data_IF_247411963458
#
_entry.id   IF_247411963458
#
_cell.length_a   1.000
_cell.length_b   1.000
_cell.length_c   1.000
_cell.angle_alpha   90.00
_cell.angle_beta   90.00
_cell.angle_gamma   90.00
#
_symmetry.space_group_name_H-M   'P 1'
#
loop_
_entity.id
_entity.type
_entity.pdbx_description
1 polymer ?
#
# COMPACT_ATOMS: atom_id res chain seq x y z
N UNK A 1 45.78 -21.15 -5.19
CA UNK A 1 45.05 -19.93 -5.72
C UNK A 1 44.76 -18.76 -4.70
N UNK A 2 45.45 -17.61 -4.43
CA UNK A 2 45.64 -16.53 -3.86
C UNK A 2 44.27 -15.84 -3.55
N UNK A 3 43.48 -15.74 -2.61
CA UNK A 3 42.19 -15.12 -2.55
C UNK A 3 42.40 -13.60 -3.50
N UNK A 4 41.77 -12.98 -4.18
CA UNK A 4 42.02 -11.86 -4.94
C UNK A 4 41.28 -10.48 -4.04
N UNK A 5 41.51 -9.84 -3.16
CA UNK A 5 41.28 -8.73 -2.21
C UNK A 5 40.32 -7.96 -3.29
N UNK A 6 38.78 -7.72 -2.83
CA UNK A 6 37.78 -6.61 -3.47
C UNK A 6 38.88 -5.19 -3.16
N UNK A 7 39.30 -5.38 -1.75
CA UNK A 7 39.99 -4.09 -1.82
C UNK A 7 41.24 -3.56 -2.70
N UNK A 8 41.48 -4.83 -3.34
CA UNK A 8 42.85 -4.49 -3.69
C UNK A 8 42.41 -3.97 -5.58
N UNK A 9 40.95 -3.79 -5.81
CA UNK A 9 40.58 -3.10 -6.70
C UNK A 9 40.39 -1.70 -7.08
N UNK A 10 40.61 -1.00 -8.14
CA UNK A 10 40.58 0.37 -8.10
C UNK A 10 39.28 1.20 -7.42
N UNK A 11 39.27 2.08 -6.80
CA UNK A 11 38.50 2.56 -6.18
C UNK A 11 37.22 2.94 -6.84
N UNK A 12 37.40 3.32 -8.50
CA UNK A 12 35.95 3.11 -9.07
C UNK A 12 35.08 1.95 -9.23
N UNK A 13 35.95 0.91 -9.55
CA UNK A 13 35.43 -0.30 -9.79
C UNK A 13 34.52 -1.04 -7.85
N UNK A 14 35.47 -0.23 -6.78
CA UNK A 14 34.65 -0.66 -5.60
C UNK A 14 33.55 -0.20 -5.39
N UNK A 15 32.99 0.90 -6.04
CA UNK A 15 32.31 1.91 -5.97
C UNK A 15 30.64 1.60 -7.11
N UNK A 16 31.33 1.10 -8.32
CA UNK A 16 30.38 0.44 -8.90
C UNK A 16 29.88 -0.82 -8.26
N UNK A 17 30.74 -1.32 -8.00
CA UNK A 17 30.48 -3.29 -7.47
C UNK A 17 29.48 -2.56 -6.11
N UNK A 18 29.75 -1.61 -5.36
CA UNK A 18 28.81 -1.30 -4.23
C UNK A 18 27.85 -0.52 -4.29
N UNK A 19 27.79 0.21 -5.64
CA UNK A 19 26.26 0.79 -6.32
C UNK A 19 25.43 -0.18 -6.57
N UNK A 20 25.18 -1.29 -6.88
CA UNK A 20 24.70 -2.41 -7.89
C UNK A 20 24.24 -3.52 -6.47
N UNK A 21 24.41 -3.16 -5.60
CA UNK A 21 23.87 -3.81 -4.38
C UNK A 21 22.77 -3.03 -3.59
N UNK A 22 22.12 -4.23 -3.28
CA UNK A 22 20.47 -3.43 -2.55
C UNK A 22 20.95 -3.16 -1.34
N UNK A 23 20.16 -2.48 -0.38
CA UNK A 23 20.41 -1.46 0.73
C UNK A 23 20.71 -2.58 2.01
N UNK A 24 20.43 -3.82 2.14
CA UNK A 24 20.71 -4.33 3.47
C UNK A 24 22.00 -4.97 2.76
N UNK A 25 22.87 -5.79 1.87
CA UNK A 25 24.18 -5.48 1.56
C UNK A 25 24.94 -4.71 1.50
N UNK A 26 24.46 -3.86 0.62
CA UNK A 26 25.36 -1.77 1.16
C UNK A 26 25.88 -2.24 2.70
N UNK A 27 24.97 -2.10 3.37
CA UNK A 27 25.33 -1.93 4.85
C UNK A 27 26.04 -3.18 5.63
N UNK A 28 25.76 -4.30 5.14
CA UNK A 28 26.59 -5.13 5.76
C UNK A 28 28.22 -5.35 4.78
N UNK A 29 28.40 -4.24 4.23
CA UNK A 29 29.67 -4.54 2.99
C UNK A 29 30.04 -3.00 3.92
N UNK A 30 29.77 -2.23 4.43
CA UNK A 30 30.01 -1.14 4.66
C UNK A 30 30.45 -1.17 6.43
N UNK A 31 29.70 -2.55 7.20
CA UNK A 31 30.05 -2.85 8.25
C UNK A 31 30.92 -3.45 8.57
N UNK A 32 31.74 -4.10 7.64
CA UNK A 32 32.53 -5.13 7.40
C UNK A 32 34.03 -4.80 7.91
N UNK A 33 34.43 -3.80 7.40
CA UNK A 33 35.55 -2.93 7.48
C UNK A 33 35.53 -1.61 7.46
N UNK A 34 36.89 -0.94 7.61
CA UNK A 34 37.36 0.69 7.69
C UNK A 34 37.14 1.34 5.95
N UNK A 35 37.58 -0.04 5.05
CA UNK A 35 37.56 1.11 3.38
C UNK A 35 36.58 0.64 3.03
N UNK A 36 35.28 0.07 3.15
CA UNK A 36 33.86 -0.12 3.02
C UNK A 36 33.23 0.59 3.82
N UNK A 37 33.41 1.15 5.07
CA UNK A 37 32.93 2.43 5.68
C UNK A 37 33.26 3.69 4.97
N UNK A 38 34.51 4.06 5.16
CA UNK A 38 35.33 4.90 4.14
C UNK A 38 34.15 5.54 2.60
N UNK A 39 34.27 4.16 1.94
CA UNK A 39 33.25 4.56 0.62
C UNK A 39 32.13 4.17 0.52
N UNK A 40 31.51 3.99 1.86
CA UNK A 40 30.15 3.88 2.15
C UNK A 40 29.29 5.82 2.25
N UNK A 41 30.68 6.84 2.70
CA UNK A 41 30.27 7.88 3.00
C UNK A 41 30.53 8.83 2.03
N UNK A 42 30.60 8.15 0.95
CA UNK A 42 30.70 8.69 -0.27
C UNK A 42 29.20 9.25 -1.06
N UNK A 43 29.33 10.73 -1.41
CA UNK A 43 28.15 10.84 -1.97
C UNK A 43 26.72 10.18 -3.19
N UNK A 44 28.00 9.34 -3.70
CA UNK A 44 27.82 8.54 -4.83
C UNK A 44 27.11 7.53 -4.03
N UNK A 45 27.54 6.48 -3.09
CA UNK A 45 27.28 5.24 -2.62
C UNK A 45 26.16 5.92 -1.57
N UNK A 46 26.03 6.86 -0.13
CA UNK A 46 25.08 7.37 0.13
C UNK A 46 23.63 7.81 -0.57
N UNK A 47 23.50 8.17 -1.83
CA UNK A 47 22.65 8.15 -2.60
C UNK A 47 21.97 6.84 -3.57
N UNK A 48 22.76 5.90 -3.86
CA UNK A 48 22.19 4.98 -4.24
C UNK A 48 21.30 4.15 -2.82
N UNK A 49 21.89 4.17 -2.02
CA UNK A 49 21.62 3.39 -1.01
C UNK A 49 20.34 4.11 -0.41
N UNK A 50 20.32 5.23 -0.33
CA UNK A 50 18.88 6.00 -0.10
C UNK A 50 17.78 5.38 -1.17
N UNK A 51 18.37 5.43 -2.07
CA UNK A 51 17.52 5.52 -3.54
C UNK A 51 16.82 4.22 -3.15
N UNK A 52 17.54 2.37 -2.98
CA UNK A 52 17.51 1.49 -2.78
C UNK A 52 16.54 1.27 -1.40
N UNK A 53 17.11 2.24 -0.37
CA UNK A 53 16.22 2.28 0.90
C UNK A 53 14.47 2.44 0.58
N UNK A 54 14.52 3.99 -0.35
CA UNK A 54 13.17 4.00 -0.62
C UNK A 54 12.32 3.94 -1.74
N UNK A 55 12.67 2.85 -2.48
CA UNK A 55 12.46 1.69 -3.19
C UNK A 55 12.38 2.77 -4.59
N UNK A 56 13.29 3.85 -4.90
CA UNK A 56 13.18 4.71 -5.87
C UNK A 56 14.57 3.92 -7.18
N UNK A 57 14.36 4.90 -8.03
CA UNK A 57 15.10 4.73 -9.20
C UNK A 57 15.62 6.32 -9.49
N UNK A 58 17.05 6.07 -10.30
CA UNK A 58 17.29 7.41 -10.91
C UNK A 58 16.83 7.19 -12.20
N UNK A 59 15.82 8.13 -12.65
CA UNK A 59 15.42 8.08 -14.50
C UNK A 59 16.71 8.60 -15.34
N UNK A 60 18.10 8.73 -14.74
CA UNK A 60 19.07 9.13 -15.75
C UNK A 60 19.59 10.51 -16.15
N UNK A 61 19.36 11.56 -15.80
CA UNK A 61 19.26 13.25 -15.42
C UNK A 61 20.46 13.24 -15.36
N UNK A 62 20.82 14.49 -16.51
CA UNK A 62 21.54 15.94 -16.03
C UNK A 62 22.49 16.61 -15.14
N UNK A 63 21.34 16.30 -13.90
CA UNK A 63 21.21 17.16 -13.19
C UNK A 63 22.49 17.00 -11.89
N UNK A 64 23.00 17.39 -11.73
CA UNK A 64 24.15 17.02 -10.41
C UNK A 64 23.44 16.27 -9.19
N UNK A 65 24.68 15.19 -8.87
CA UNK A 65 24.10 14.37 -7.40
C UNK A 65 23.41 14.97 -6.46
N UNK A 66 24.66 16.06 -6.34
CA UNK A 66 23.90 16.91 -4.99
C UNK A 66 22.61 17.32 -5.19
N UNK A 67 22.05 17.67 -5.72
CA UNK A 67 20.74 18.30 -6.57
C UNK A 67 19.82 17.15 -6.12
N UNK A 68 19.32 16.12 -6.80
CA UNK A 68 19.52 15.17 -6.78
C UNK A 68 19.49 13.85 -4.93
N UNK A 69 20.13 13.87 -4.32
CA UNK A 69 20.14 13.62 -3.52
C UNK A 69 19.46 14.37 -2.31
N UNK A 70 19.95 16.05 -2.47
CA UNK A 70 19.23 16.56 -1.79
C UNK A 70 17.84 16.62 -1.93
N UNK A 71 17.36 16.69 -3.37
CA UNK A 71 15.87 16.40 -3.14
C UNK A 71 15.43 15.24 -2.59
N UNK A 72 15.94 14.31 -2.63
CA UNK A 72 15.65 12.76 -2.34
C UNK A 72 15.34 12.89 -0.34
N UNK A 73 16.19 13.86 0.42
CA UNK A 73 16.40 13.65 1.14
C UNK A 73 15.16 14.59 1.65
N UNK A 74 15.01 15.58 1.27
CA UNK A 74 13.80 16.63 1.58
C UNK A 74 12.49 15.49 1.04
N UNK A 75 12.36 15.36 -0.07
CA UNK A 75 11.23 14.49 0.00
C UNK A 75 10.89 13.03 0.93
N UNK A 76 11.91 12.41 1.87
CA UNK A 76 11.75 11.75 2.82
C UNK A 76 11.59 12.08 4.13
N UNK A 77 11.84 13.21 4.46
CA UNK A 77 11.78 14.58 5.68
C UNK A 77 10.36 14.57 5.33
N UNK A 78 10.22 15.25 4.20
CA UNK A 78 8.61 15.97 4.08
C UNK A 78 7.36 14.81 4.12
N UNK A 79 8.14 13.31 4.03
CA UNK A 79 7.06 12.33 4.29
C UNK A 79 6.81 11.46 5.54
N UNK A 80 8.04 11.70 6.58
CA UNK A 80 8.43 11.28 7.89
C UNK A 80 7.67 12.99 8.78
N UNK A 81 7.37 13.99 8.31
CA UNK A 81 7.39 14.49 9.37
C UNK A 81 6.01 14.86 8.94
N UNK A 82 5.18 14.67 7.90
CA UNK A 82 3.99 14.64 7.23
C UNK A 82 4.16 16.13 6.65
N UNK A 83 5.13 16.91 6.14
CA UNK A 83 5.34 18.49 5.85
C UNK A 83 4.52 18.37 4.56
N UNK A 84 3.51 18.51 4.79
CA UNK A 84 2.47 18.60 3.20
C UNK A 84 2.89 19.92 2.54
N UNK A 85 2.94 20.29 1.22
CA UNK A 85 3.35 21.20 0.29
C UNK A 85 1.76 22.06 -0.27
N UNK A 86 0.64 21.07 0.03
CA UNK A 86 -0.59 21.16 -0.68
C UNK A 86 -1.37 20.91 0.24
N UNK A 87 -2.30 21.10 0.86
CA UNK A 87 -3.90 20.73 2.03
C UNK A 87 -4.88 20.94 0.66
N UNK A 88 -6.20 20.25 0.85
CA UNK A 88 -7.23 20.70 0.43
C UNK A 88 -8.37 19.50 1.05
N UNK A 89 -9.87 20.26 1.02
CA UNK A 89 -11.20 19.55 1.83
C UNK A 89 -11.66 19.20 0.09
N UNK A 90 -12.02 18.53 0.06
CA UNK A 90 -13.19 17.91 -0.97
C UNK A 90 -14.21 17.19 -0.37
N UNK A 91 -15.21 18.32 -0.74
CA UNK A 91 -16.86 18.09 0.13
C UNK A 91 -17.10 16.42 -0.63
N UNK A 92 -17.52 15.58 -0.08
CA UNK A 92 -18.62 15.09 -0.61
C UNK A 92 -20.16 14.88 0.39
N UNK A 93 -21.26 14.90 -0.51
CA UNK A 93 -22.74 14.66 0.18
C UNK A 93 -22.46 12.91 0.74
N UNK A 94 -23.62 12.61 1.42
CA UNK A 94 -24.25 11.62 2.05
C UNK A 94 -23.21 10.99 3.37
N UNK A 95 -23.63 9.62 3.62
CA UNK A 95 -22.83 9.26 4.91
C UNK A 95 -21.99 8.33 4.67
N UNK A 96 -20.80 8.24 4.81
CA UNK A 96 -19.88 7.12 4.65
C UNK A 96 -20.11 5.82 4.46
N UNK A 97 -20.19 4.99 3.54
CA UNK A 97 -20.72 3.18 3.88
C UNK A 97 -19.41 2.52 3.78
N UNK A 98 -18.63 2.84 2.16
CA UNK A 98 -17.20 2.46 2.14
C UNK A 98 -16.63 3.31 0.85
N UNK A 99 -14.98 3.66 1.10
CA UNK A 99 -14.15 4.06 0.01
C UNK A 99 -13.56 3.58 -0.19
N UNK A 100 -12.46 4.10 -1.14
CA UNK A 100 -11.01 3.76 -1.88
C UNK A 100 -10.50 4.81 -1.99
N UNK A 101 -9.19 4.69 -2.17
CA UNK A 101 -8.34 5.67 -2.82
C UNK A 101 -7.37 5.40 -3.65
N UNK A 102 -6.89 5.08 -5.06
CA UNK A 102 -6.15 4.82 -5.73
C UNK A 102 -5.98 5.82 -6.34
N UNK A 103 -4.58 6.32 -6.85
CA UNK A 103 -4.60 7.03 -8.04
C UNK A 103 -4.27 8.11 -8.26
N UNK A 104 -4.33 9.20 -7.24
CA UNK A 104 -5.68 10.22 -7.00
C UNK A 104 -6.96 10.22 -7.22
N UNK A 105 -7.11 9.14 -7.30
CA UNK A 105 -9.30 8.98 -7.42
C UNK A 105 -9.60 8.94 -6.27
N UNK A 106 -10.13 9.34 -5.57
CA UNK A 106 -10.82 9.14 -4.52
C UNK A 106 -12.55 8.08 -4.69
N UNK A 107 -13.46 7.31 -4.48
CA UNK A 107 -14.23 6.89 -4.31
C UNK A 107 -14.97 6.26 -3.33
N UNK A 108 -16.28 6.95 -3.21
CA UNK A 108 -16.81 5.92 -1.98
C UNK A 108 -18.78 5.95 -2.11
N UNK A 109 -18.63 5.08 -1.33
CA UNK A 109 -20.19 4.50 -1.26
C UNK A 109 -21.19 5.05 -0.29
N UNK A 110 -22.14 5.63 -0.46
CA UNK A 110 -23.03 6.13 0.50
C UNK A 110 -24.13 5.43 1.32
N UNK A 111 -24.55 5.75 2.35
CA UNK A 111 -25.41 4.49 3.32
C UNK A 111 -26.81 4.95 2.48
N UNK A 112 -27.62 4.01 1.82
CA UNK A 112 -27.46 2.94 2.64
C UNK A 112 -26.94 1.82 1.23
N UNK A 113 -26.25 2.11 0.31
CA UNK A 113 -25.09 1.82 -0.42
C UNK A 113 -25.42 2.13 -2.05
N UNK A 114 -26.22 3.00 -2.04
CA UNK A 114 -27.76 3.35 -4.12
C UNK A 114 -26.25 4.22 -4.45
N UNK A 115 -25.62 4.80 -3.62
CA UNK A 115 -24.83 6.37 -4.29
C UNK A 115 -23.25 6.00 -4.55
N UNK A 116 -22.69 6.34 -5.69
CA UNK A 116 -21.45 6.40 -5.74
C UNK A 116 -20.63 7.59 -5.97
N UNK A 117 -19.82 7.97 -5.00
CA UNK A 117 -19.64 9.59 -5.19
C UNK A 117 -17.46 8.95 -6.02
N UNK A 118 -17.25 9.41 -6.67
CA UNK A 118 -15.92 9.85 -7.30
C UNK A 118 -15.21 10.63 -7.41
N UNK A 119 -14.03 11.22 -7.08
CA UNK A 119 -13.61 12.62 -7.00
C UNK A 119 -11.91 12.38 -7.82
N UNK A 120 -11.46 12.87 -8.53
CA UNK A 120 -10.03 13.20 -8.76
C UNK A 120 -9.30 14.40 -7.76
N UNK A 121 -8.62 13.47 -6.71
CA UNK A 121 -7.84 14.69 -6.06
C UNK A 121 -7.02 15.43 -6.54
N UNK A 122 -6.49 16.63 -6.12
CA UNK A 122 -5.72 17.66 -6.33
C UNK A 122 -4.52 17.12 -5.93
N UNK A 123 -3.06 17.19 -6.84
CA UNK A 123 -1.85 17.22 -6.04
C UNK A 123 -0.82 18.54 -6.50
N UNK A 124 0.10 18.62 -6.09
CA UNK A 124 0.79 19.80 -6.57
C UNK A 124 1.48 19.87 -7.80
N UNK A 125 0.75 18.97 -8.73
CA UNK A 125 1.11 18.86 -10.20
C UNK A 125 -0.06 18.29 -10.91
N UNK A 126 -1.19 18.60 -10.25
CA UNK A 126 -2.32 17.74 -11.35
C UNK A 126 -3.67 18.58 -10.62
N UNK A 127 -3.76 19.43 -11.35
CA UNK A 127 -5.85 19.72 -10.97
C UNK A 127 -6.36 18.51 -10.22
N UNK A 128 -7.10 18.32 -9.56
CA UNK A 128 -8.33 17.37 -9.07
C UNK A 128 -9.51 17.67 -10.18
N UNK A 129 -10.28 16.65 -10.40
CA UNK A 129 -11.27 16.32 -11.06
C UNK A 129 -12.67 16.67 -10.62
N UNK A 130 -13.75 17.54 -10.71
CA UNK A 130 -15.04 17.91 -9.91
C UNK A 130 -15.27 16.39 -9.73
N UNK A 131 -15.98 16.42 -8.59
CA UNK A 131 -17.11 15.17 -8.11
C UNK A 131 -17.81 14.68 -8.41
N UNK A 132 -17.82 13.65 -9.41
CA UNK A 132 -19.43 12.96 -9.67
C UNK A 132 -19.91 12.02 -9.02
N UNK A 133 -21.76 12.05 -8.81
CA UNK A 133 -22.14 11.17 -7.60
C UNK A 133 -23.14 10.50 -9.01
N UNK A 134 -22.97 9.62 -8.53
CA UNK A 134 -24.01 8.11 -9.25
C UNK A 134 -25.38 7.88 -8.91
N UNK A 135 -26.23 6.90 -9.16
CA UNK A 135 -26.97 6.51 -8.65
C UNK A 135 -26.52 5.06 -9.52
N UNK A 136 -26.88 4.12 -8.41
CA UNK A 136 -26.01 3.00 -9.15
C UNK A 136 -27.15 2.02 -9.37
N UNK A 137 -28.78 2.71 -8.77
CA UNK A 137 -30.06 1.52 -9.11
C UNK A 137 -29.77 0.37 -8.26
N UNK A 138 -29.19 -0.26 -7.65
CA UNK A 138 -29.04 -0.85 -5.90
C UNK A 138 -28.13 -0.91 -5.30
N UNK A 139 -27.95 -1.71 -4.33
CA UNK A 139 -27.69 -1.19 -2.98
C UNK A 139 -26.25 -2.61 -3.16
N UNK A 140 -24.86 -1.20 -3.49
CA UNK A 140 -23.55 -1.85 -3.04
C UNK A 140 -23.24 -2.12 -2.09
N UNK A 141 -22.38 -3.78 -1.62
CA UNK A 141 -21.89 -3.85 -0.16
C UNK A 141 -20.80 -3.54 -0.38
N UNK A 142 -19.89 -3.67 -1.72
CA UNK A 142 -18.83 -3.03 -1.60
C UNK A 142 -17.95 -2.81 -2.84
N UNK A 143 -16.99 -2.43 -3.06
CA UNK A 143 -16.47 -2.03 -4.90
C UNK A 143 -14.84 -1.91 -4.58
N UNK A 144 -14.31 -2.05 -5.57
CA UNK A 144 -13.00 -1.69 -5.53
C UNK A 144 -12.48 -1.23 -6.98
N UNK A 145 -11.55 -0.10 -6.80
CA UNK A 145 -11.24 0.59 -8.39
C UNK A 145 -9.76 0.26 -8.66
N UNK A 146 -9.57 -0.11 -9.90
CA UNK A 146 -7.88 0.42 -10.41
C UNK A 146 -8.09 1.37 -11.88
N UNK A 147 -7.71 2.55 -11.82
CA UNK A 147 -7.93 3.80 -12.84
C UNK A 147 -6.76 3.65 -13.68
N UNK A 148 -5.89 2.79 -13.72
CA UNK A 148 -5.23 2.21 -14.55
C UNK A 148 -5.89 1.98 -15.65
N UNK A 149 -6.79 1.11 -15.52
CA UNK A 149 -7.33 0.63 -16.19
C UNK A 149 -9.34 0.97 -16.66
N UNK A 150 -9.23 2.33 -16.31
CA UNK A 150 -10.44 3.11 -16.48
C UNK A 150 -11.42 1.73 -15.59
N UNK A 151 -11.20 1.46 -14.76
CA UNK A 151 -12.12 0.07 -14.29
C UNK A 151 -12.53 0.21 -13.03
N UNK A 152 -14.11 0.10 -12.18
CA UNK A 152 -14.54 -0.05 -11.00
C UNK A 152 -15.61 -1.25 -11.07
N UNK A 153 -15.20 -2.47 -9.89
CA UNK A 153 -16.03 -3.41 -9.65
C UNK A 153 -16.66 -3.37 -8.48
N UNK A 154 -18.00 -3.01 -8.53
CA UNK A 154 -19.08 -2.96 -7.47
C UNK A 154 -19.92 -4.30 -6.76
N UNK A 155 -19.95 -4.55 -6.00
CA UNK A 155 -20.38 -5.56 -5.29
C UNK A 155 -21.68 -5.60 -4.86
N UNK A 156 -22.23 -6.19 -5.28
CA UNK A 156 -24.03 -6.66 -4.84
C UNK A 156 -24.53 -7.68 -4.15
N UNK A 157 -25.25 -7.75 -3.17
CA UNK A 157 -25.34 -8.77 -2.37
C UNK A 157 -27.09 -8.36 -2.30
N UNK A 158 -26.96 -9.92 -3.91
CA UNK A 158 -28.50 -10.02 -3.47
C UNK A 158 -29.28 -11.34 -3.08
N UNK A 159 -30.23 -10.32 -1.83
CA UNK A 159 -31.02 -12.21 -1.23
C UNK A 159 -32.29 -12.54 -1.79
N UNK A 160 -32.11 -14.01 -2.36
CA UNK A 160 -32.99 -14.35 -2.66
C UNK A 160 -34.00 -14.67 -1.91
N UNK A 161 -35.36 -14.97 -2.33
CA UNK A 161 -36.50 -15.40 -1.38
C UNK A 161 -36.33 -16.50 -0.47
N UNK A 162 -35.42 -17.64 -0.82
CA UNK A 162 -35.46 -18.60 -0.01
C UNK A 162 -34.25 -18.17 1.01
N UNK A 163 -33.67 -17.11 1.43
CA UNK A 163 -33.13 -16.37 2.43
C UNK A 163 -31.11 -16.52 1.95
N UNK A 164 -31.23 -17.26 0.84
CA UNK A 164 -29.56 -17.75 -0.40
C UNK A 164 -29.10 -16.08 -0.43
N UNK A 165 -28.07 -15.86 -0.38
CA UNK A 165 -26.92 -14.56 -0.73
C UNK A 165 -26.54 -14.84 -2.07
N UNK A 166 -26.27 -14.02 -2.88
CA UNK A 166 -26.44 -14.24 -4.31
C UNK A 166 -25.18 -13.21 -4.24
N UNK A 167 -24.42 -12.77 -5.20
CA UNK A 167 -23.37 -12.07 -5.37
C UNK A 167 -23.12 -11.88 -6.52
N UNK A 168 -23.44 -10.24 -7.34
CA UNK A 168 -23.43 -9.96 -8.81
C UNK A 168 -22.17 -9.27 -8.17
N UNK A 169 -21.12 -8.88 -9.40
CA UNK A 169 -20.23 -7.95 -9.74
C UNK A 169 -20.32 -7.30 -11.02
N UNK A 170 -20.88 -5.64 -10.82
CA UNK A 170 -20.49 -4.92 -11.81
C UNK A 170 -19.58 -4.23 -11.91
N UNK A 171 -19.05 -4.56 -13.50
CA UNK A 171 -17.59 -3.87 -13.40
C UNK A 171 -17.54 -3.00 -14.78
N UNK A 172 -17.76 -1.52 -14.35
CA UNK A 172 -18.13 -0.20 -14.92
C UNK A 172 -16.93 0.55 -15.30
N UNK A 173 -16.80 1.69 -16.52
CA UNK A 173 -16.17 2.62 -16.22
C UNK A 173 -15.85 3.32 -15.09
N UNK A 174 -14.81 3.71 -14.42
CA UNK A 174 -14.83 5.24 -14.05
C UNK A 174 -15.02 6.12 -14.09
N UNK A 175 -14.29 6.60 -15.50
CA UNK A 175 -15.07 8.20 -16.08
C UNK A 175 -16.28 8.36 -16.77
N UNK A 176 -17.10 7.07 -17.39
CA UNK A 176 -17.91 7.18 -18.11
C UNK A 176 -19.46 6.41 -17.20
N UNK A 177 -18.99 5.67 -16.23
CA UNK A 177 -20.08 4.50 -15.79
C UNK A 177 -20.52 3.40 -16.58
N UNK A 178 -20.26 3.85 -18.04
CA UNK A 178 -20.39 2.55 -18.50
C UNK A 178 -20.16 1.08 -18.29
N UNK A 179 -20.71 -0.04 -19.31
CA UNK A 179 -20.10 -1.31 -18.67
C UNK A 179 -18.68 -1.71 -19.27
N UNK A 180 -17.91 -1.96 -18.40
CA UNK A 180 -16.28 -1.77 -19.02
C UNK A 180 -16.17 -2.93 -20.22
N UNK A 181 -15.20 -2.40 -20.79
CA UNK A 181 -15.22 -3.13 -22.40
C UNK A 181 -14.76 -4.58 -22.34
N UNK A 182 -14.17 -5.15 -21.28
CA UNK A 182 -13.49 -6.33 -20.96
C UNK A 182 -14.58 -6.92 -20.04
N UNK A 183 -15.83 -6.44 -20.09
CA UNK A 183 -17.12 -7.43 -18.88
C UNK A 183 -18.06 -7.17 -20.66
N UNK A 184 -18.51 -8.58 -20.27
CA UNK A 184 -19.21 -9.36 -21.31
C UNK A 184 -20.62 -9.25 -21.27
N UNK A 185 -20.58 -8.74 -20.03
CA UNK A 185 -22.21 -8.42 -19.62
C UNK A 185 -22.04 -7.30 -18.31
N UNK A 186 -23.51 -6.80 -18.04
CA UNK A 186 -23.38 -5.53 -16.70
C UNK A 186 -23.90 -6.97 -15.47
N UNK A 187 -22.89 -7.15 -14.91
CA UNK A 187 -23.31 -8.58 -13.66
C UNK A 187 -22.88 -9.42 -14.08
N UNK A 188 -21.99 -10.08 -14.42
CA UNK A 188 -21.73 -11.57 -14.24
C UNK A 188 -22.58 -12.08 -12.94
N UNK A 189 -22.31 -13.14 -12.92
CA UNK A 189 -22.86 -13.69 -11.12
C UNK A 189 -21.88 -14.58 -10.93
N UNK A 190 -21.43 -14.65 -9.73
CA UNK A 190 -20.47 -14.67 -9.05
C UNK A 190 -20.80 -15.85 -8.43
N UNK A 191 -21.73 -17.43 -8.84
CA UNK A 191 -21.70 -18.75 -8.07
C UNK A 191 -20.59 -18.58 -7.32
N UNK A 192 -21.38 -18.38 -6.20
CA UNK A 192 -19.94 -18.73 -4.85
C UNK A 192 -18.82 -20.18 -5.32
N UNK A 193 -18.64 -20.61 -6.38
CA UNK A 193 -17.73 -21.59 -6.76
C UNK A 193 -17.44 -21.56 -7.83
N UNK A 194 -16.06 -20.66 -8.20
CA UNK A 194 -14.96 -20.82 -9.52
C UNK A 194 -15.19 -19.55 -10.02
N UNK A 195 -13.68 -19.04 -9.86
CA UNK A 195 -13.15 -18.11 -11.07
C UNK A 195 -13.32 -16.73 -10.79
N UNK A 196 -12.28 -16.02 -10.10
CA UNK A 196 -11.86 -14.90 -9.91
C UNK A 196 -12.88 -14.12 -9.01
N UNK A 197 -13.01 -14.73 -7.34
CA UNK A 197 -12.05 -13.80 -6.78
C UNK A 197 -12.52 -14.32 -5.21
N UNK A 198 -13.07 -15.14 -5.09
CA UNK A 198 -13.10 -16.60 -3.70
C UNK A 198 -12.62 -18.04 -4.44
N UNK A 199 -12.00 -18.62 -4.36
CA UNK A 199 -12.25 -20.06 -4.55
C UNK A 199 -12.79 -20.75 -3.10
N UNK A 200 -14.00 -21.55 -3.33
CA UNK A 200 -14.55 -22.55 -2.50
C UNK A 200 -13.28 -23.45 -2.59
N UNK A 201 -12.64 -23.82 -1.51
CA UNK A 201 -11.97 -25.03 -1.32
C UNK A 201 -12.84 -26.85 -1.48
N UNK A 202 -12.87 -27.11 -2.26
CA UNK A 202 -13.11 -28.79 -2.51
C UNK A 202 -12.01 -29.51 -1.83
N UNK A 203 -10.94 -28.89 -1.53
CA UNK A 203 -9.41 -29.69 -0.81
C UNK A 203 -9.44 -28.12 0.65
N UNK A 204 -9.35 -29.03 2.14
CA UNK A 204 -9.37 -28.11 3.36
C UNK A 204 -7.89 -27.06 3.57
N UNK A 205 -7.05 -26.09 2.34
CA UNK A 205 -6.08 -25.75 2.56
C UNK A 205 -5.79 -24.21 3.18
N UNK A 206 -6.84 -23.64 3.04
CA UNK A 206 -7.04 -22.47 3.54
C UNK A 206 -7.63 -22.14 4.81
N UNK A 207 -6.73 -21.43 5.73
CA UNK A 207 -6.54 -21.14 6.97
C UNK A 207 -8.24 -20.93 7.75
N UNK A 208 -9.01 -21.05 8.71
CA UNK A 208 -10.00 -20.61 8.99
C UNK A 208 -10.22 -19.26 9.12
N UNK A 209 -11.02 -18.47 9.31
CA UNK A 209 -11.37 -17.40 9.74
C UNK A 209 -10.98 -16.40 8.62
N UNK A 210 -10.36 -16.81 7.35
CA UNK A 210 -10.62 -15.32 6.31
C UNK A 210 -11.46 -14.62 6.62
N UNK A 211 -11.12 -13.14 6.72
CA UNK A 211 -12.38 -11.94 6.66
C UNK A 211 -11.93 -11.40 5.85
N UNK A 212 -10.66 -11.07 5.40
CA UNK A 212 -10.08 -10.37 4.01
C UNK A 212 -9.32 -10.78 3.15
N UNK A 213 -9.32 -10.17 2.19
CA UNK A 213 -8.62 -10.77 1.07
C UNK A 213 -8.02 -9.41 0.10
N UNK A 214 -7.18 -8.92 -0.62
CA UNK A 214 -6.22 -8.00 -1.70
C UNK A 214 -5.58 -8.58 -2.31
N UNK A 215 -5.88 -8.43 -3.50
CA UNK A 215 -4.94 -8.62 -4.63
C UNK A 215 -3.09 -7.87 -4.87
N UNK A 216 -2.16 -8.45 -4.54
CA UNK A 216 -1.20 -7.67 -4.83
C UNK A 216 -0.38 -8.04 -5.90
N UNK A 217 -0.39 -8.50 -6.74
CA UNK A 217 -0.50 -8.87 -8.57
C UNK A 217 -1.14 -9.37 -9.15
N UNK A 218 -1.27 -9.52 -11.03
CA UNK A 218 -1.62 -10.67 -11.27
C UNK A 218 -1.97 -11.87 -10.74
N UNK A 219 -0.82 -12.09 -10.16
CA UNK A 219 -0.61 -13.74 -9.80
C UNK A 219 -0.49 -14.05 -8.28
N UNK A 220 -0.45 -12.87 -7.54
CA UNK A 220 -0.18 -13.00 -6.48
C UNK A 220 -1.00 -12.21 -5.69
N UNK A 221 -1.86 -12.72 -3.96
CA UNK A 221 -2.62 -12.08 -3.55
C UNK A 221 -2.23 -12.13 -1.97
N UNK A 222 -2.80 -11.44 -0.94
CA UNK A 222 -3.18 -11.94 0.41
C UNK A 222 -4.69 -11.90 0.75
N UNK A 223 -4.40 -13.06 2.00
CA UNK A 223 -5.70 -13.23 2.75
C UNK A 223 -5.60 -12.97 4.26
N UNK A 224 -6.26 -12.19 4.92
CA UNK A 224 -6.07 -12.07 6.05
C UNK A 224 -6.81 -13.12 6.97
N UNK A 225 -6.32 -13.38 7.97
CA UNK A 225 -7.26 -14.62 9.28
C UNK A 225 -6.83 -13.71 10.04
N UNK A 226 -8.42 -13.71 11.11
CA UNK A 226 -8.51 -13.24 12.65
C UNK A 226 -8.59 -14.37 13.31
N UNK A 227 -7.91 -15.61 13.44
CA UNK A 227 -7.57 -16.26 14.11
C UNK A 227 -6.26 -16.09 15.07
N UNK A 228 -6.95 -16.34 16.23
CA UNK A 228 -5.59 -16.35 17.41
C UNK A 228 -5.01 -14.32 17.03
N UNK A 229 -3.77 -14.28 17.35
CA UNK A 229 -3.58 -12.92 17.12
C UNK A 229 -3.49 -12.19 15.63
N UNK A 230 -4.03 -12.91 14.51
CA UNK A 230 -4.32 -12.70 13.39
C UNK A 230 -3.13 -13.10 12.76
N UNK A 231 -3.64 -12.83 11.33
CA UNK A 231 -2.04 -13.65 10.34
C UNK A 231 -2.17 -13.15 8.78
N UNK A 232 -1.59 -13.00 8.31
CA UNK A 232 -1.24 -12.58 6.85
C UNK A 232 -0.44 -13.58 5.90
N UNK A 233 -1.55 -14.31 4.95
CA UNK A 233 -1.14 -15.46 4.23
C UNK A 233 -0.65 -14.69 3.20
N UNK A 234 0.28 -14.52 2.80
CA UNK A 234 1.00 -14.24 1.13
C UNK A 234 1.04 -15.32 0.18
N UNK A 235 -0.05 -15.51 -1.21
CA UNK A 235 -0.53 -16.39 -1.51
C UNK A 235 0.06 -15.99 -3.22
N UNK A 236 0.40 -16.71 -3.82
CA UNK A 236 1.02 -17.14 -5.74
C UNK A 236 -0.01 -18.00 -6.06
N UNK A 237 -0.12 -17.58 -7.33
CA UNK A 237 -0.66 -18.62 -8.31
C UNK A 237 0.25 -19.37 -9.22
N UNK A 238 0.85 -20.71 -9.22
CA UNK A 238 1.56 -21.22 -10.08
C UNK A 238 1.07 -20.87 -10.78
N UNK A 239 1.93 -20.63 -12.20
CA UNK A 239 2.04 -20.40 -13.31
C UNK A 239 1.78 -22.16 -14.16
N UNK A 240 2.23 -23.09 -13.19
CA UNK A 240 1.73 -24.72 -14.16
C UNK A 240 0.31 -25.14 -13.51
N UNK A 241 0.21 -24.46 -12.45
CA UNK A 241 -1.50 -24.54 -11.79
C UNK A 241 -1.89 -23.41 -10.82
N UNK A 242 -2.66 -22.82 -12.15
CA UNK A 242 -3.13 -21.45 -11.83
C UNK A 242 -4.76 -21.64 -10.81
N UNK A 243 -5.04 -22.91 -10.59
CA UNK A 243 -6.28 -23.45 -9.89
C UNK A 243 -5.90 -23.46 -8.20
N UNK A 244 -4.39 -23.51 -8.04
CA UNK A 244 -4.13 -23.86 -6.70
C UNK A 244 -3.27 -22.74 -6.13
N UNK A 245 -3.92 -21.81 -5.29
CA UNK A 245 -2.49 -20.88 -5.02
C UNK A 245 -1.64 -21.90 -3.96
N UNK A 246 -0.74 -20.81 -3.77
CA UNK A 246 0.27 -21.80 -3.12
C UNK A 246 0.62 -20.51 -2.02
N UNK A 247 0.47 -20.95 -0.53
CA UNK A 247 1.27 -19.70 0.50
C UNK A 247 2.67 -20.05 0.37
N UNK A 248 2.99 -18.35 0.11
CA UNK A 248 4.30 -18.55 -0.12
C UNK A 248 5.00 -17.64 1.15
N UNK A 249 4.33 -17.25 2.01
CA UNK A 249 4.93 -16.28 2.96
C UNK A 249 3.73 -16.16 4.04
N UNK A 250 3.95 -16.62 5.49
CA UNK A 250 2.67 -16.11 6.58
C UNK A 250 3.24 -15.32 7.37
N UNK A 251 2.70 -14.13 7.68
CA UNK A 251 3.31 -13.21 8.58
C UNK A 251 2.43 -13.27 9.55
N UNK A 252 3.21 -13.63 11.29
CA UNK A 252 2.23 -13.70 12.31
C UNK A 252 1.92 -12.18 12.73
N UNK A 253 1.17 -11.69 13.23
CA UNK A 253 0.64 -10.66 13.92
C UNK A 253 1.48 -10.41 15.50
N UNK A 254 1.91 -9.32 16.16
CA UNK A 254 2.18 -9.81 17.28
C UNK A 254 1.37 -10.34 18.18
N UNK A 255 1.75 -11.15 19.08
CA UNK A 255 0.51 -11.65 20.09
C UNK A 255 -0.06 -11.10 21.34
N UNK A 256 -1.35 -10.06 21.10
CA UNK A 256 -1.87 -9.54 22.32
C UNK A 256 -2.76 -9.89 23.49
N UNK A 257 -2.62 -8.83 24.36
CA UNK A 257 -2.90 -9.51 25.88
C UNK A 257 -4.68 -9.92 25.67
N UNK A 258 -5.45 -9.11 24.59
CA UNK A 258 -6.26 -9.67 24.28
C UNK A 258 -6.67 -10.76 23.02
N UNK A 259 -7.01 -11.70 22.42
CA UNK A 259 -6.33 -13.10 21.84
C UNK A 259 -7.57 -12.68 20.49
N UNK A 260 -8.05 -11.82 19.99
CA UNK A 260 -8.79 -11.43 19.01
C UNK A 260 -8.61 -9.98 18.58
N UNK A 261 -8.47 -9.66 17.36
CA UNK A 261 -8.41 -8.37 16.19
C UNK A 261 -9.86 -8.36 15.81
N UNK A 262 -10.54 -7.15 16.44
CA UNK A 262 -12.13 -7.12 15.48
C UNK A 262 -11.96 -7.10 13.88
N UNK A 263 -10.98 -6.30 13.76
CA UNK A 263 -11.26 -5.64 12.44
C UNK A 263 -10.03 -5.09 11.70
N UNK A 264 -9.27 -5.92 10.82
CA UNK A 264 -7.88 -5.81 10.00
C UNK A 264 -8.39 -5.20 8.79
N UNK A 265 -7.71 -4.12 7.94
CA UNK A 265 -8.29 -3.76 6.50
C UNK A 265 -6.51 -3.42 6.14
N UNK A 266 -6.25 -4.19 4.83
CA UNK A 266 -5.25 -3.44 4.44
C UNK A 266 -5.99 -2.73 2.96
N UNK A 267 -4.76 -2.12 2.62
CA UNK A 267 -4.77 -1.24 1.19
C UNK A 267 -3.39 -1.58 0.15
N UNK A 268 -3.55 -2.07 -0.65
CA UNK A 268 -2.15 -2.51 -1.44
C UNK A 268 -2.73 -0.89 -2.69
N UNK A 269 -1.46 0.22 -2.44
CA UNK A 269 -1.51 0.86 -3.99
C UNK A 269 0.18 0.42 -4.70
N UNK A 270 -0.51 0.39 -6.00
CA UNK A 270 0.49 0.21 -6.68
C UNK A 270 1.00 1.83 -6.92
N UNK A 271 2.84 1.99 -6.83
CA UNK A 271 3.17 3.09 -7.13
C UNK A 271 3.29 3.72 -8.73
N UNK A 272 2.68 4.92 -8.57
CA UNK A 272 2.19 5.00 -10.37
C UNK A 272 3.25 4.79 -11.03
N UNK A 273 2.80 4.14 -12.39
CA UNK A 273 3.98 3.91 -13.55
C UNK A 273 3.75 4.50 -14.24
N UNK A 274 2.65 5.95 -13.83
CA UNK A 274 2.38 7.01 -14.82
C UNK A 274 2.89 8.04 -14.44
N UNK A 275 4.02 8.49 -15.30
CA UNK A 275 4.63 9.20 -15.45
C UNK A 275 4.77 10.88 -15.80
N UNK A 276 4.78 11.74 -15.11
CA UNK A 276 4.97 12.92 -15.56
C UNK A 276 6.49 13.22 -16.31
N UNK A 277 6.01 13.91 -17.27
CA UNK A 277 7.23 13.80 -18.39
C UNK A 277 8.52 15.01 -17.36
N UNK A 278 9.45 14.36 -17.45
CA UNK A 278 10.48 15.12 -16.44
C UNK A 278 10.59 14.76 -15.11
N UNK A 279 10.01 13.80 -14.60
CA UNK A 279 10.06 12.84 -13.29
C UNK A 279 11.59 12.38 -13.25
N UNK A 280 12.22 12.95 -12.08
CA UNK A 280 13.81 12.76 -12.05
C UNK A 280 13.92 11.54 -11.39
N UNK A 281 13.01 10.54 -10.11
CA UNK A 281 13.09 10.15 -9.10
C UNK A 281 11.91 8.70 -9.58
N UNK A 282 12.23 7.94 -9.83
CA UNK A 282 10.68 7.01 -9.94
C UNK A 282 10.64 6.09 -9.08
N UNK A 283 9.49 5.45 -8.33
CA UNK A 283 9.52 4.15 -7.68
C UNK A 283 10.37 2.87 -8.99
N UNK A 284 10.45 2.03 -8.05
CA UNK A 284 11.20 1.01 -9.00
C UNK A 284 9.99 0.16 -9.43
N UNK A 285 9.84 -0.37 -10.77
CA UNK A 285 8.84 -0.92 -10.97
C UNK A 285 8.14 -2.16 -10.19
N UNK A 286 6.81 -2.23 -10.80
CA UNK A 286 6.05 -2.96 -9.73
C UNK A 286 6.18 -2.74 -7.95
N UNK A 287 6.90 -1.95 -7.43
CA UNK A 287 6.74 -1.63 -6.31
C UNK A 287 5.22 -0.95 -5.77
N UNK A 288 5.03 -1.18 -4.63
CA UNK A 288 3.86 -1.23 -3.79
C UNK A 288 4.31 -0.38 -2.28
N UNK A 289 2.73 0.16 -1.97
CA UNK A 289 3.03 0.58 -0.61
C UNK A 289 1.75 -0.17 -0.39
N UNK A 290 1.86 -1.29 0.95
CA UNK A 290 1.02 -2.12 1.50
C UNK A 290 0.50 -1.19 3.23
N UNK A 291 -0.40 -1.10 3.56
CA UNK A 291 -0.57 -0.39 5.13
C UNK A 291 -1.81 -1.10 5.50
N UNK A 292 -1.55 -1.65 6.50
CA UNK A 292 -2.29 -2.05 7.22
C UNK A 292 -2.90 -1.60 8.32
N UNK A 293 -4.09 -1.93 8.35
CA UNK A 293 -5.02 -0.92 9.40
C UNK A 293 -6.25 -2.27 10.88
N UNK A 294 -5.25 -2.26 11.44
CA UNK A 294 -5.95 -3.03 12.85
C UNK A 294 -6.66 -2.08 13.66
N UNK A 295 -7.83 -2.47 14.15
CA UNK A 295 -8.90 -2.22 15.22
C UNK A 295 -8.77 -3.18 16.22
N UNK A 296 -8.71 -2.79 17.73
CA UNK A 296 -8.58 -3.77 18.53
C UNK A 296 -10.49 -3.70 19.56
N UNK A 297 -10.92 -4.41 20.17
CA UNK A 297 -11.56 -4.08 21.12
C UNK A 297 -10.84 -3.41 22.72
N UNK A 298 -10.89 -2.26 22.76
CA UNK A 298 -10.23 -1.86 24.01
C UNK A 298 -11.98 -2.10 24.70
N UNK A 299 -11.61 -2.58 26.04
CA UNK A 299 -12.98 -2.91 27.16
C UNK A 299 -12.97 -1.40 27.57
N UNK A 300 -12.33 -0.19 27.32
CA UNK A 300 -12.54 1.29 28.34
C UNK A 300 -12.39 2.47 27.67
N UNK A 301 -11.92 2.25 26.32
CA UNK A 301 -11.79 4.14 25.85
C UNK A 301 -11.24 3.45 23.73
N UNK A 302 -11.07 4.61 23.18
CA UNK A 302 -11.52 4.78 21.95
C UNK A 302 -10.46 4.08 20.96
N UNK A 303 -11.20 3.46 19.57
CA UNK A 303 -9.78 2.71 19.01
C UNK A 303 -8.92 2.90 18.84
N UNK A 304 -7.64 2.07 18.82
CA UNK A 304 -6.61 2.08 18.57
C UNK A 304 -6.39 1.14 17.11
N UNK A 305 -5.72 2.19 16.64
CA UNK A 305 -5.15 2.27 14.96
C UNK A 305 -3.61 1.16 14.93
N UNK A 306 -3.43 0.19 14.70
CA UNK A 306 -2.12 -0.10 14.18
C UNK A 306 -1.63 -0.07 12.60
N UNK A 307 -1.10 0.72 12.30
CA UNK A 307 -0.53 1.02 11.07
C UNK A 307 0.82 0.78 11.07
N UNK A 308 0.97 -0.59 9.95
CA UNK A 308 2.46 -0.72 9.64
C UNK A 308 2.31 -0.81 7.97
N UNK A 309 3.63 0.42 7.29
CA UNK A 309 3.48 0.53 5.95
C UNK A 309 5.06 -0.32 5.63
N UNK A 310 4.47 -1.77 5.30
CA UNK A 310 5.61 -2.71 5.00
C UNK A 310 5.82 -2.33 3.63
N UNK A 311 7.41 -2.46 3.24
CA UNK A 311 7.76 -1.99 2.37
C UNK A 311 8.03 -3.62 1.17
N UNK A 312 8.00 -3.79 -0.09
CA UNK A 312 8.38 -4.53 -0.79
C UNK A 312 9.80 -5.93 -0.09
N UNK A 313 8.81 -6.68 0.19
CA UNK A 313 9.63 -8.26 0.58
C UNK A 313 10.60 -8.65 -0.63
N UNK A 314 11.70 -8.08 -0.14
CA UNK A 314 13.21 -8.80 -0.11
C UNK A 314 13.26 -10.09 1.69
N UNK A 315 13.03 -11.37 1.09
CA UNK A 315 13.28 -11.97 2.43
C UNK A 315 14.34 -12.01 3.04
N UNK A 316 14.17 -11.21 4.53
CA UNK A 316 15.58 -11.38 5.58
C UNK A 316 14.68 -11.12 6.49
N UNK A 317 15.04 -12.18 7.14
CA UNK A 317 14.51 -12.56 8.76
C UNK A 317 15.63 -11.92 9.66
N UNK A 318 15.29 -10.94 10.35
CA UNK A 318 15.77 -10.38 11.58
C UNK A 318 15.91 -9.09 11.95
N UNK A 319 14.62 -8.38 12.39
CA UNK A 319 14.75 -7.06 12.75
C UNK A 319 13.77 -7.54 14.15
N UNK A 320 13.82 -7.37 15.31
CA UNK A 320 13.05 -6.90 16.65
C UNK A 320 13.02 -5.80 16.72
N UNK A 321 11.69 -5.27 16.48
CA UNK A 321 12.01 -3.80 16.60
C UNK A 321 10.92 -3.55 18.16
N UNK A 322 11.46 -2.54 18.90
CA UNK A 322 10.87 -2.44 20.55
C UNK A 322 9.61 -1.50 20.33
N UNK A 323 8.29 -1.62 20.49
CA UNK A 323 7.20 -0.68 20.21
C UNK A 323 7.29 -0.10 21.91
N UNK A 324 7.56 1.52 21.80
CA UNK A 324 6.81 1.85 22.88
C UNK A 324 5.72 2.92 22.82
N UNK A 325 4.63 2.49 23.79
CA UNK A 325 3.30 2.78 23.74
C UNK A 325 3.45 4.73 24.40
N UNK A 326 2.71 5.84 23.83
CA UNK A 326 2.83 6.81 24.74
C UNK A 326 0.79 7.06 24.56
N UNK A 327 0.11 7.57 25.51
CA UNK A 327 -1.15 7.48 26.01
C UNK A 327 -1.79 8.99 25.27
N UNK A 328 -2.66 9.14 24.82
CA UNK A 328 -3.48 10.44 24.35
C UNK A 328 -4.57 10.10 23.87
N UNK A 329 -6.00 10.71 24.18
CA UNK A 329 -6.89 10.46 23.87
C UNK A 329 -7.27 10.99 22.39
N UNK A 330 -7.98 10.26 21.70
CA UNK A 330 -8.32 11.04 19.85
C UNK A 330 -7.68 10.76 18.89
N UNK A 331 -8.22 9.63 17.70
CA UNK A 331 -7.48 9.01 17.17
C UNK A 331 -6.26 9.47 16.74
N UNK A 332 -5.60 8.31 16.90
CA UNK A 332 -4.13 8.32 16.32
C UNK A 332 -3.75 7.62 15.60
N UNK A 333 -3.44 7.86 14.27
CA UNK A 333 -2.77 7.09 12.84
C UNK A 333 -1.19 6.76 14.16
N UNK A 334 -0.48 5.30 14.22
CA UNK A 334 0.57 5.18 14.29
C UNK A 334 1.70 5.14 12.74
N UNK A 335 3.05 5.99 13.15
CA UNK A 335 3.66 5.57 12.17
C UNK A 335 4.74 5.00 12.91
N UNK A 336 5.33 3.87 12.17
CA UNK A 336 6.45 3.42 12.44
C UNK A 336 7.91 4.11 12.17
N UNK A 337 8.39 5.16 12.49
CA UNK A 337 9.84 5.33 12.63
C UNK A 337 10.49 4.74 13.01
N UNK A 338 11.75 4.17 12.68
CA UNK A 338 13.16 3.81 12.88
C UNK A 338 13.82 5.04 13.18
N UNK A 339 13.36 5.63 14.45
CA UNK A 339 14.37 6.77 15.25
C UNK A 339 13.69 7.63 16.36
N UNK A 340 14.33 7.60 17.31
CA UNK A 340 13.87 8.57 18.64
C UNK A 340 14.22 9.56 18.50
N UNK A 341 12.28 10.57 18.33
CA UNK A 341 12.23 11.59 19.04
C UNK A 341 11.17 12.19 19.03
N UNK A 342 10.41 12.32 20.33
CA UNK A 342 9.12 13.20 20.04
C UNK A 342 8.20 14.00 19.65
N UNK A 343 7.16 14.03 19.42
CA UNK A 343 6.58 15.64 18.56
C UNK A 343 5.08 15.71 19.68
N UNK A 344 4.70 16.82 20.23
CA UNK A 344 4.33 17.56 21.28
C UNK A 344 3.33 18.11 20.45
N UNK A 345 2.06 18.36 20.36
CA UNK A 345 1.31 19.27 19.60
C UNK A 345 -0.23 18.44 19.89
N UNK A 346 -1.64 19.27 20.68
CA UNK A 346 -2.44 18.99 20.87
C UNK A 346 -3.49 19.58 19.48
N UNK A 347 -4.14 18.54 19.66
CA UNK A 347 -5.29 18.49 18.23
C UNK A 347 -6.89 18.59 19.15
N UNK A 348 -7.81 19.80 19.01
CA UNK A 348 -9.12 19.74 19.54
C UNK A 348 -10.10 20.48 18.80
N UNK A 349 -10.83 18.88 18.33
CA UNK A 349 -12.44 19.47 18.13
C UNK A 349 -12.82 17.42 17.58
N UNK A 350 -13.67 17.29 18.00
CA UNK A 350 -14.41 15.81 17.42
C UNK A 350 -15.32 15.78 16.12
N UNK A 351 -14.03 15.90 14.91
CA UNK A 351 -14.88 15.28 13.75
C UNK A 351 -14.13 14.56 12.68
N UNK A 352 -14.58 13.51 12.54
CA UNK A 352 -13.86 12.59 11.81
C UNK A 352 -12.70 13.48 10.78
N UNK A 353 -11.49 13.11 10.86
CA UNK A 353 -10.58 13.51 10.08
C UNK A 353 -9.94 12.66 9.66
N UNK A 354 -10.05 12.12 8.15
CA UNK A 354 -9.44 11.25 7.44
C UNK A 354 -8.51 11.85 6.86
N UNK A 355 -7.00 11.61 7.18
CA UNK A 355 -5.78 12.16 6.77
C UNK A 355 -5.37 11.38 5.96
N UNK A 356 -5.76 11.29 4.38
CA UNK A 356 -5.23 10.09 3.43
C UNK A 356 -4.16 10.82 2.50
N UNK A 357 -2.95 10.03 2.85
CA UNK A 357 -1.77 10.72 2.07
C UNK A 357 -1.80 9.92 1.08
N UNK A 358 -0.76 10.57 -0.14
CA UNK A 358 -1.04 10.12 -1.65
C UNK A 358 0.51 10.53 -1.89
N UNK A 359 1.26 10.04 -2.50
CA UNK A 359 2.51 10.27 -3.63
C UNK A 359 2.36 10.72 -4.83
N UNK A 360 2.61 12.08 -5.47
CA UNK A 360 2.78 12.22 -6.95
C UNK A 360 4.07 13.16 -7.25
N UNK A 361 4.70 12.38 -7.92
CA UNK A 361 6.36 12.63 -8.42
C UNK A 361 5.83 14.04 -9.30
N UNK A 362 6.81 14.74 -8.89
CA UNK A 362 7.46 16.09 -9.38
C UNK A 362 8.11 15.95 -10.55
N UNK A 363 7.18 17.33 -11.76
CA UNK A 363 8.54 17.84 -12.40
C UNK A 363 8.64 18.76 -12.52
N UNK A 364 9.89 19.26 -13.13
CA UNK A 364 10.32 20.48 -12.78
C UNK A 364 10.80 21.16 -14.48
N UNK A 365 10.17 21.98 -14.90
CA UNK A 365 10.90 22.61 -16.19
C UNK A 365 11.86 23.18 -15.62
#
# INVERSE_FOLDING_TARGET
MAAVSLLALPAELELEIMSILDAGPMLCLALSCRAFQELFKSPAIQYAYELRLTVMQDNGTNIPLETLHSRLQRLRKSWEWLNWTFGGTVKLPGILEAYELRSGIFAKIDRPGTFLSICGLSSATRTGHPCSVRSLGFRADKFAIDPSQDLIAILEEIRLPNGEKHVQVHARRISTDDIHPNAKVDGFHLDFVQRFLIYEPTSHDFPPDVYNFEMLSKDAFILMSVSGPGKIHVCKFSPTCPATPTVVATLLLPPTASSKVDFFVTHSVRLPECLTPGTLLMPVPHSRIHVFTGTRPTQTSPIRSLCTVGRSFAAYSGLTTKLESKRYPGTIGAYMTLGSRSIDRKWAHPALRMVIAYYVGHSIT
#
